data_IF_332633638750
#
_entry.id   IF_332633638750
#
_cell.length_a   1.000
_cell.length_b   1.000
_cell.length_c   1.000
_cell.angle_alpha   90.00
_cell.angle_beta   90.00
_cell.angle_gamma   90.00
#
_symmetry.space_group_name_H-M   'P 1'
#
loop_
_entity.id
_entity.type
_entity.pdbx_description
1 polymer ?
#
# COMPACT_ATOMS: atom_id res chain seq x y z
N UNK A 1 13.48 10.84 -5.09
CA UNK A 1 12.15 10.04 -5.43
C UNK A 1 11.60 11.48 -6.28
N UNK A 2 10.92 10.98 -7.34
CA UNK A 2 10.31 12.09 -8.63
C UNK A 2 8.69 12.63 -8.08
N UNK A 3 8.42 13.13 -8.31
CA UNK A 3 6.66 13.84 -8.67
C UNK A 3 6.01 12.76 -8.98
N UNK A 4 6.78 11.75 -9.99
CA UNK A 4 5.17 10.92 -10.46
C UNK A 4 5.25 9.24 -10.04
N UNK A 5 5.70 9.44 -8.72
CA UNK A 5 5.67 7.58 -8.06
C UNK A 5 4.33 7.91 -7.30
N UNK A 6 3.69 6.74 -7.71
CA UNK A 6 2.80 6.21 -7.01
C UNK A 6 2.86 5.68 -5.92
N UNK A 7 2.27 5.81 -4.57
CA UNK A 7 2.62 5.29 -3.32
C UNK A 7 1.77 4.44 -2.40
N UNK A 8 1.69 3.66 -1.89
CA UNK A 8 0.75 2.95 -1.18
C UNK A 8 1.24 3.09 0.31
N UNK A 9 -0.20 3.23 1.32
CA UNK A 9 -0.42 3.35 2.73
C UNK A 9 -1.44 2.07 3.36
N UNK A 10 -1.33 1.92 4.57
CA UNK A 10 -2.31 1.18 5.13
C UNK A 10 -3.37 1.78 5.47
N UNK A 11 -4.59 1.89 5.24
CA UNK A 11 -5.78 2.27 5.76
C UNK A 11 -6.39 1.71 6.72
N UNK A 12 -6.74 2.40 8.15
CA UNK A 12 -5.87 3.62 8.78
C UNK A 12 -4.37 3.48 9.31
N UNK A 13 -3.66 4.78 8.54
CA UNK A 13 -2.41 4.46 8.86
C UNK A 13 -1.60 5.59 9.94
N UNK A 14 -0.63 5.70 10.04
CA UNK A 14 0.21 6.91 10.36
C UNK A 14 0.32 7.95 9.28
N UNK A 15 -0.50 9.57 9.63
CA UNK A 15 -0.31 10.47 8.92
C UNK A 15 1.24 10.77 8.09
N UNK A 16 1.78 11.10 8.84
CA UNK A 16 2.95 11.23 8.07
C UNK A 16 3.60 10.89 6.81
N UNK A 17 3.14 9.35 6.45
CA UNK A 17 2.87 8.71 4.90
C UNK A 17 2.49 10.18 3.71
N UNK A 18 1.40 9.75 4.32
CA UNK A 18 0.46 11.02 3.34
C UNK A 18 1.18 11.86 3.71
N UNK A 19 1.11 12.73 4.88
CA UNK A 19 1.89 14.30 4.99
C UNK A 19 3.03 14.18 3.81
N UNK A 20 3.84 13.59 4.15
CA UNK A 20 5.38 13.53 3.03
C UNK A 20 5.08 13.13 1.88
N UNK A 21 3.96 12.59 1.35
CA UNK A 21 3.63 12.92 -0.15
C UNK A 21 3.08 13.87 -0.63
N UNK A 22 2.08 14.70 0.24
CA UNK A 22 1.66 15.52 -0.18
C UNK A 22 3.08 16.75 -0.24
N UNK A 23 3.46 17.04 0.26
CA UNK A 23 4.58 18.31 0.90
C UNK A 23 5.64 17.85 -0.50
N UNK A 24 6.42 16.46 -1.08
CA UNK A 24 6.78 16.30 -2.08
C UNK A 24 6.15 16.38 -3.50
N UNK A 25 5.05 16.30 -3.27
CA UNK A 25 3.90 16.84 -4.75
C UNK A 25 3.55 15.40 -5.38
N UNK A 26 3.60 13.90 -4.37
CA UNK A 26 3.62 12.39 -5.40
C UNK A 26 1.60 12.50 -5.18
N UNK A 27 0.83 13.08 -3.79
CA UNK A 27 -0.12 12.65 -3.61
C UNK A 27 -1.29 13.20 -4.66
N UNK A 28 -1.20 14.03 -5.58
CA UNK A 28 -2.06 14.63 -6.17
C UNK A 28 -3.25 15.21 -5.34
N UNK A 29 -4.27 15.31 -6.07
CA UNK A 29 -5.65 16.54 -5.95
C UNK A 29 -6.45 15.38 -4.74
N UNK A 30 -6.63 16.39 -3.38
CA UNK A 30 -7.67 15.58 -2.33
C UNK A 30 -8.82 15.73 -2.94
N UNK A 31 -10.03 14.88 -2.86
CA UNK A 31 -11.29 13.96 -2.75
C UNK A 31 -11.67 14.73 -1.54
N UNK A 32 -12.83 15.41 -1.66
CA UNK A 32 -13.21 15.87 -0.20
C UNK A 32 -13.97 14.65 0.03
N UNK A 33 -15.10 14.14 -0.73
CA UNK A 33 -15.86 13.01 -0.21
C UNK A 33 -15.28 11.50 0.10
N UNK A 34 -14.24 11.60 -0.32
CA UNK A 34 -13.55 10.16 -0.17
C UNK A 34 -12.37 10.55 0.79
N UNK A 35 -12.34 11.75 1.35
CA UNK A 35 -11.13 12.08 2.45
C UNK A 35 -10.04 11.62 1.61
N UNK A 36 -9.59 11.19 0.57
CA UNK A 36 -8.48 10.83 0.17
C UNK A 36 -7.86 11.50 -0.99
N UNK A 37 -6.12 11.22 -1.04
CA UNK A 37 -5.85 12.05 -2.14
C UNK A 37 -5.46 10.85 -2.97
N UNK A 38 -5.47 11.59 -4.68
CA UNK A 38 -6.00 10.65 -6.03
C UNK A 38 -4.78 9.90 -6.33
N UNK A 39 -3.33 10.31 -6.26
CA UNK A 39 -2.32 9.47 -6.73
C UNK A 39 -1.60 8.65 -5.46
N UNK A 40 -2.72 8.07 -4.28
CA UNK A 40 -2.29 7.47 -3.20
C UNK A 40 -3.18 6.24 -3.73
N UNK A 41 -2.60 5.26 -3.22
CA UNK A 41 -3.58 3.79 -3.00
C UNK A 41 -3.54 3.48 -1.35
N UNK A 42 -4.54 3.63 -0.88
CA UNK A 42 -5.37 3.52 0.23
C UNK A 42 -5.73 2.01 0.67
N UNK A 43 -4.65 1.18 1.33
CA UNK A 43 -4.85 -0.67 1.14
C UNK A 43 -5.34 -1.01 2.45
N UNK A 44 -7.23 -0.62 2.34
CA UNK A 44 -7.83 -1.28 3.79
C UNK A 44 -7.45 -2.19 4.79
N UNK A 45 -6.95 -2.07 5.88
CA UNK A 45 -6.64 -2.74 6.79
C UNK A 45 -7.51 -2.76 8.10
N UNK A 46 -8.70 -3.84 8.44
CA UNK A 46 -9.46 -3.68 9.33
C UNK A 46 -9.92 -5.08 9.65
N UNK A 47 -10.47 -5.57 10.94
CA UNK A 47 -10.95 -6.75 11.58
C UNK A 47 -12.03 -7.52 10.30
N UNK A 48 -12.25 -7.20 9.42
CA UNK A 48 -12.43 -8.42 8.23
C UNK A 48 -11.26 -8.33 7.22
N UNK A 49 -10.68 -7.87 7.29
CA UNK A 49 -9.30 -8.36 6.60
C UNK A 49 -7.80 -8.80 7.77
N UNK A 50 -8.47 -9.31 9.10
CA UNK A 50 -7.73 -9.29 10.17
C UNK A 50 -6.26 -8.64 10.15
N UNK A 51 -6.95 -7.29 9.83
CA UNK A 51 -5.32 -6.38 9.83
C UNK A 51 -4.40 -5.92 8.81
N UNK A 52 -4.23 -7.36 8.13
CA UNK A 52 -3.48 -7.42 6.46
C UNK A 52 -4.62 -7.35 5.43
N UNK A 53 -3.46 -6.93 4.63
CA UNK A 53 -4.08 -6.93 3.36
C UNK A 53 -3.42 -8.26 2.19
N UNK A 54 -4.23 -9.17 1.50
CA UNK A 54 -3.50 -9.25 0.40
C UNK A 54 -2.94 -8.35 -0.91
N UNK A 55 -1.00 -8.14 -0.85
CA UNK A 55 -0.57 -7.13 -1.39
C UNK A 55 -0.79 -7.88 -2.84
N UNK A 56 -1.21 -8.52 -3.44
CA UNK A 56 -1.83 -8.82 -4.55
C UNK A 56 -2.70 -8.27 -5.43
N UNK A 57 -3.96 -8.27 -4.12
CA UNK A 57 -5.01 -7.08 -4.83
C UNK A 57 -4.90 -5.43 -4.84
N UNK A 58 -3.90 -5.03 -4.28
CA UNK A 58 -3.54 -3.73 -4.66
C UNK A 58 -3.25 -3.25 -5.92
N UNK A 59 -3.75 -2.02 -6.24
CA UNK A 59 -3.00 -1.62 -7.58
C UNK A 59 -1.34 -1.56 -7.37
N UNK A 60 -0.53 -1.54 -8.59
CA UNK A 60 0.87 -1.47 -8.77
C UNK A 60 1.13 0.22 -8.83
N UNK A 61 2.55 -0.39 -7.26
CA UNK A 61 2.71 1.38 -6.80
C UNK A 61 4.19 0.88 -6.91
N UNK A 62 4.96 2.28 -6.48
CA UNK A 62 6.20 2.07 -6.54
C UNK A 62 7.13 1.70 -5.26
N UNK A 63 6.11 2.11 -4.17
CA UNK A 63 6.17 2.40 -2.73
C UNK A 63 5.61 2.03 -2.25
N UNK A 64 5.63 0.99 -1.24
CA UNK A 64 4.52 0.98 -0.11
C UNK A 64 5.59 0.83 1.39
N UNK A 65 4.73 2.21 1.78
CA UNK A 65 4.65 2.45 3.34
C UNK A 65 3.82 0.79 4.11
N UNK A 66 4.46 0.69 5.20
CA UNK A 66 3.60 -0.71 5.64
C UNK A 66 4.45 -0.64 6.95
N UNK A 67 3.56 -0.45 7.97
CA UNK A 67 4.04 0.03 9.06
C UNK A 67 3.64 -1.97 10.19
N UNK A 68 4.71 -2.34 10.94
CA UNK A 68 3.98 -2.86 11.73
C UNK A 68 5.53 -3.13 12.99
N UNK A 69 4.68 -3.13 14.42
CA UNK A 69 3.51 -3.22 14.68
C UNK A 69 2.35 -1.72 14.15
N UNK A 70 1.40 -2.05 13.34
CA UNK A 70 0.72 -0.94 12.67
C UNK A 70 0.28 0.15 13.84
N UNK A 71 0.62 1.46 13.65
CA UNK A 71 0.07 2.80 14.26
C UNK A 71 -1.14 3.10 13.67
N UNK A 72 -2.51 2.95 13.93
CA UNK A 72 -3.25 3.37 15.15
C UNK A 72 -3.19 1.63 15.25
N UNK A 73 -3.63 0.63 14.64
CA UNK A 73 -4.12 -0.78 14.79
C UNK A 73 -3.29 -1.60 16.13
N UNK A 74 -2.33 -1.08 16.21
CA UNK A 74 -1.60 -2.37 17.00
C UNK A 74 -1.14 -3.28 16.47
N UNK A 75 -1.41 -3.47 15.26
CA UNK A 75 -1.29 -4.98 14.48
C UNK A 75 0.17 -5.56 14.05
N UNK A 76 0.93 -6.07 14.67
CA UNK A 76 1.89 -6.68 14.05
C UNK A 76 1.51 -7.66 12.85
N UNK A 77 2.14 -7.86 11.49
CA UNK A 77 2.09 -8.37 10.77
C UNK A 77 2.93 -10.12 11.22
N UNK A 78 2.23 -10.84 10.94
CA UNK A 78 3.28 -12.45 10.87
C UNK A 78 4.49 -12.48 9.84
N UNK A 79 5.09 -13.50 10.52
CA UNK A 79 6.26 -13.66 9.55
C UNK A 79 5.69 -14.52 8.34
N UNK A 80 4.86 -15.15 8.31
CA UNK A 80 4.20 -15.18 6.53
C UNK A 80 3.47 -14.15 5.96
N UNK A 81 2.98 -13.33 6.57
CA UNK A 81 2.76 -12.16 6.21
C UNK A 81 3.55 -11.50 5.42
N UNK A 82 4.68 -10.96 6.67
CA UNK A 82 5.76 -10.45 6.20
C UNK A 82 6.79 -10.87 4.74
N UNK A 83 6.76 -12.42 4.87
CA UNK A 83 7.51 -13.07 3.69
C UNK A 83 7.37 -12.80 2.14
N UNK A 84 6.11 -11.88 1.84
CA UNK A 84 5.06 -11.74 0.78
C UNK A 84 5.91 -10.58 0.41
N UNK A 85 6.46 -9.60 1.37
CA UNK A 85 7.54 -8.30 1.21
C UNK A 85 8.53 -8.40 0.91
N UNK A 86 9.39 -9.26 0.44
CA UNK A 86 10.62 -9.41 -0.20
C UNK A 86 10.56 -10.14 -1.60
N UNK A 87 11.19 -8.41 -1.93
CA UNK A 87 11.22 -7.79 -3.55
C UNK A 87 11.30 -9.06 -4.26
N UNK A 88 12.22 -10.61 -4.00
CA UNK A 88 11.97 -11.48 -5.29
C UNK A 88 10.39 -11.88 -5.02
N UNK A 89 10.13 -12.06 -3.93
CA UNK A 89 8.58 -12.80 -3.83
C UNK A 89 7.38 -11.97 -4.71
N UNK A 90 7.63 -10.57 -4.76
CA UNK A 90 6.63 -9.19 -4.83
C UNK A 90 6.59 -9.59 -6.58
N UNK A 91 8.03 -9.31 -6.64
CA UNK A 91 7.68 -9.58 -8.50
C UNK A 91 7.56 -10.44 -9.19
N UNK A 92 8.17 -12.00 -8.32
CA UNK A 92 7.57 -13.20 -9.22
C UNK A 92 6.28 -13.35 -9.26
N UNK A 93 5.81 -13.26 -8.03
CA UNK A 93 4.22 -13.18 -8.13
C UNK A 93 3.17 -12.41 -9.28
N UNK A 94 3.65 -11.30 -9.13
CA UNK A 94 3.21 -9.85 -10.56
C UNK A 94 3.96 -10.49 -11.60
N UNK A 95 4.60 -10.92 -11.95
CA UNK A 95 5.36 -11.67 -13.27
C UNK A 95 4.35 -12.92 -14.05
N UNK A 96 3.48 -13.35 -12.72
CA UNK A 96 2.96 -15.07 -13.01
C UNK A 96 1.42 -14.52 -13.56
N UNK A 97 0.73 -13.53 -12.61
CA UNK A 97 -0.37 -12.69 -12.85
C UNK A 97 -0.08 -12.60 -14.07
N UNK A 98 0.35 -11.58 -14.35
CA UNK A 98 0.56 -10.62 -15.73
C UNK A 98 0.37 -11.78 -17.10
N UNK A 99 1.61 -12.82 -17.05
CA UNK A 99 1.18 -14.12 -17.98
C UNK A 99 -0.25 -14.87 -17.64
N UNK A 100 -1.04 -14.79 -16.79
CA UNK A 100 -2.20 -15.73 -16.54
C UNK A 100 -3.25 -14.83 -17.16
N UNK A 101 -3.09 -13.45 -17.42
CA UNK A 101 -4.26 -12.56 -17.59
C UNK A 101 -4.31 -12.56 -19.16
N UNK A 102 -3.01 -12.97 -20.02
CA UNK A 102 -2.68 -13.05 -21.71
C UNK A 102 -3.66 -13.75 -22.21
N UNK A 103 -3.91 -14.98 -21.73
CA UNK A 103 -4.59 -15.97 -22.28
C UNK A 103 -6.01 -16.27 -22.43
#
# INVERSE_FOLDING_TARGET
MGPNLKIAVQDPSFSTYIDSSVIIGQAGKFVDNARKYKNIEYVTCGPQTNFFTDLLSISRTELIFFNSPNNPTGHAATRKQSCFMEPERFFLTLRKLDSMSSN
#
